data_IF_214829551688
#
_entry.id   IF_214829551688
#
_cell.length_a   1.000
_cell.length_b   1.000
_cell.length_c   1.000
_cell.angle_alpha   90.00
_cell.angle_beta   90.00
_cell.angle_gamma   90.00
#
_symmetry.space_group_name_H-M   'P 1'
#
loop_
_entity.id
_entity.type
_entity.pdbx_description
1 polymer ?
#
# COMPACT_ATOMS: atom_id res chain seq x y z
N UNK A 1 3.71 7.17 -59.19
CA UNK A 1 3.01 8.27 -59.88
C UNK A 1 1.78 9.30 -59.67
N UNK A 2 1.06 10.44 -59.45
CA UNK A 2 0.13 10.57 -59.30
C UNK A 2 -1.28 10.82 -60.48
N UNK A 3 -2.16 11.85 -60.44
CA UNK A 3 -3.33 12.49 -59.62
C UNK A 3 -4.45 12.43 -60.25
N UNK A 4 -5.59 13.34 -60.23
CA UNK A 4 -6.70 13.43 -59.06
C UNK A 4 -7.82 13.45 -59.79
N UNK A 5 -9.13 14.37 -59.52
CA UNK A 5 -9.27 15.08 -58.54
C UNK A 5 -11.01 15.40 -57.46
N UNK A 6 -10.81 16.12 -56.62
CA UNK A 6 -12.18 16.33 -55.96
C UNK A 6 -13.72 16.38 -56.60
N UNK A 7 -14.35 16.40 -55.89
CA UNK A 7 -15.76 17.01 -56.11
C UNK A 7 -16.46 17.49 -54.62
N UNK A 8 -17.27 18.94 -54.80
CA UNK A 8 -17.70 19.68 -54.03
C UNK A 8 -19.06 19.10 -53.12
N UNK A 9 -18.79 19.49 -51.65
CA UNK A 9 -20.23 19.27 -50.79
C UNK A 9 -21.35 20.05 -51.38
N UNK A 10 -22.41 19.38 -50.80
CA UNK A 10 -23.37 20.30 -50.18
C UNK A 10 -23.77 20.56 -48.97
N UNK A 11 -24.01 22.33 -48.79
CA UNK A 11 -24.42 22.07 -47.23
C UNK A 11 -25.77 21.90 -47.04
N UNK A 12 -25.98 21.52 -45.66
CA UNK A 12 -27.01 21.40 -45.11
C UNK A 12 -27.05 21.44 -43.34
N UNK A 13 -27.50 22.52 -43.59
CA UNK A 13 -28.35 23.34 -42.71
C UNK A 13 -28.85 22.38 -41.03
N UNK A 14 -28.19 22.94 -40.14
CA UNK A 14 -28.37 23.10 -38.43
C UNK A 14 -29.63 23.28 -38.39
N UNK A 15 -30.08 22.62 -37.41
CA UNK A 15 -31.37 22.51 -36.32
C UNK A 15 -31.15 23.78 -34.98
N UNK A 16 -31.54 24.75 -35.17
CA UNK A 16 -31.85 25.78 -34.19
C UNK A 16 -31.97 25.28 -32.83
N UNK A 17 -31.46 25.55 -32.04
CA UNK A 17 -31.09 26.32 -30.57
C UNK A 17 -32.88 26.08 -30.27
N UNK A 18 -33.11 25.39 -29.21
CA UNK A 18 -34.35 26.06 -28.72
C UNK A 18 -34.01 26.04 -26.92
N UNK A 19 -34.04 27.34 -26.80
CA UNK A 19 -33.92 27.32 -25.22
C UNK A 19 -34.75 26.56 -24.19
N UNK A 20 -33.97 25.53 -23.31
CA UNK A 20 -34.55 25.44 -21.89
C UNK A 20 -33.50 26.13 -21.10
N UNK A 21 -34.54 26.94 -20.21
CA UNK A 21 -34.03 27.39 -18.93
C UNK A 21 -32.68 27.16 -18.14
N UNK A 22 -31.88 28.22 -18.03
CA UNK A 22 -30.53 28.01 -17.12
C UNK A 22 -30.92 27.98 -15.68
N UNK A 23 -31.34 26.95 -14.64
CA UNK A 23 -30.94 27.42 -13.33
C UNK A 23 -29.72 27.08 -13.17
N UNK A 24 -29.07 28.20 -12.82
CA UNK A 24 -28.29 28.70 -12.26
C UNK A 24 -28.14 28.52 -10.59
N UNK A 25 -28.29 26.58 -9.62
CA UNK A 25 -27.86 27.09 -8.64
C UNK A 25 -26.51 27.81 -8.13
N UNK A 26 -26.55 29.20 -7.80
CA UNK A 26 -25.86 30.05 -7.49
C UNK A 26 -25.17 29.17 -6.17
N UNK A 27 -23.87 28.44 -6.11
CA UNK A 27 -23.13 27.81 -4.91
C UNK A 27 -23.18 29.36 -4.16
N UNK A 28 -23.87 29.70 -2.76
CA UNK A 28 -23.80 31.00 -2.28
C UNK A 28 -22.38 30.15 -1.51
N UNK A 29 -21.18 30.47 -1.49
CA UNK A 29 -20.28 30.86 -0.75
C UNK A 29 -20.33 31.75 0.44
N UNK A 30 -20.81 31.38 1.26
CA UNK A 30 -20.92 31.97 2.69
C UNK A 30 -19.39 32.08 3.00
N UNK A 31 -19.37 33.95 3.46
CA UNK A 31 -17.79 33.46 4.21
C UNK A 31 -17.46 32.51 5.37
N UNK A 32 -17.09 32.60 5.40
CA UNK A 32 -16.76 31.22 6.80
C UNK A 32 -16.78 32.65 8.00
N UNK A 33 -17.90 32.40 9.03
CA UNK A 33 -17.59 33.24 10.19
C UNK A 33 -16.57 33.27 10.77
N UNK A 34 -16.09 33.74 11.57
CA UNK A 34 -15.29 34.06 12.73
C UNK A 34 -15.57 32.99 13.99
N UNK A 35 -14.50 31.89 14.06
CA UNK A 35 -15.03 31.12 14.67
C UNK A 35 -15.79 31.67 16.02
N UNK A 36 -17.03 30.22 15.88
CA UNK A 36 -18.12 29.93 17.40
C UNK A 36 -18.04 29.34 17.75
N UNK A 37 -17.40 29.98 19.30
CA UNK A 37 -16.52 28.91 20.22
C UNK A 37 -18.30 27.72 20.44
N UNK A 38 -18.10 26.61 20.43
CA UNK A 38 -19.05 25.54 20.64
C UNK A 38 -19.20 24.41 19.38
N UNK A 39 -18.67 24.49 18.33
CA UNK A 39 -18.60 23.33 17.46
C UNK A 39 -18.26 22.22 18.04
N UNK A 40 -18.92 20.98 18.11
CA UNK A 40 -18.26 19.48 18.41
C UNK A 40 -16.88 19.18 17.84
N UNK A 41 -15.89 18.56 18.00
CA UNK A 41 -14.89 18.26 17.81
C UNK A 41 -15.61 17.82 16.26
N UNK A 42 -14.50 17.34 15.44
CA UNK A 42 -14.94 16.33 13.90
C UNK A 42 -14.15 14.92 14.64
N UNK A 43 -15.41 13.85 14.41
CA UNK A 43 -14.98 12.58 14.77
C UNK A 43 -14.51 11.34 13.40
N UNK A 44 -13.41 11.21 13.33
CA UNK A 44 -13.61 9.98 12.54
C UNK A 44 -13.07 8.64 13.08
N UNK A 45 -13.87 7.38 12.81
CA UNK A 45 -13.52 6.23 12.80
C UNK A 45 -12.66 5.61 12.08
N UNK A 46 -11.25 5.01 12.43
CA UNK A 46 -10.61 3.67 11.10
C UNK A 46 -11.02 2.66 11.36
N UNK A 47 -11.33 2.12 11.00
CA UNK A 47 -11.58 0.51 10.97
C UNK A 47 -10.24 -0.24 10.08
N UNK A 48 -9.36 -0.66 10.98
CA UNK A 48 -7.74 -1.30 10.60
C UNK A 48 -6.75 -0.83 10.81
N UNK A 49 -5.85 -0.97 11.64
CA UNK A 49 -4.54 -0.52 11.86
C UNK A 49 -2.94 -0.95 10.87
N UNK A 50 -3.55 -1.47 9.70
CA UNK A 50 -2.44 -1.65 8.69
C UNK A 50 -1.90 -0.57 7.86
N UNK A 51 -1.41 -0.82 6.90
CA UNK A 51 -0.93 0.36 5.68
C UNK A 51 -1.96 1.64 5.72
N UNK A 52 -2.99 1.38 5.17
CA UNK A 52 -4.11 1.93 4.43
C UNK A 52 -4.35 2.66 5.72
N UNK A 53 -4.95 2.02 6.91
CA UNK A 53 -5.51 2.70 8.30
C UNK A 53 -4.61 4.08 8.86
N UNK A 54 -3.28 3.45 9.27
CA UNK A 54 -2.77 4.58 9.58
C UNK A 54 -2.34 5.83 8.87
N UNK A 55 -2.08 5.36 7.12
CA UNK A 55 -2.06 6.18 5.93
C UNK A 55 -3.26 7.27 6.00
N UNK A 56 -4.49 6.77 6.11
CA UNK A 56 -5.69 7.46 6.47
C UNK A 56 -5.69 8.44 7.68
N UNK A 57 -5.22 7.56 8.92
CA UNK A 57 -5.20 8.51 10.28
C UNK A 57 -4.57 9.60 10.11
N UNK A 58 -2.58 9.37 9.52
CA UNK A 58 -1.92 10.25 9.80
C UNK A 58 -2.26 11.63 8.36
N UNK A 59 -3.13 11.49 7.60
CA UNK A 59 -3.36 12.11 6.92
C UNK A 59 -5.02 13.44 7.33
N UNK A 60 -5.80 12.37 7.62
CA UNK A 60 -7.17 12.75 8.75
C UNK A 60 -6.17 13.81 10.01
N UNK A 61 -5.21 13.56 10.45
CA UNK A 61 -4.85 14.57 11.36
C UNK A 61 -4.01 15.83 11.23
N UNK A 62 -3.01 15.69 10.10
CA UNK A 62 -2.92 16.40 9.23
C UNK A 62 -2.99 17.37 8.59
N UNK A 63 -4.73 16.59 7.65
CA UNK A 63 -4.96 17.62 6.43
C UNK A 63 -6.49 18.91 6.88
N UNK A 64 -6.71 17.61 8.14
CA UNK A 64 -7.95 18.58 8.56
C UNK A 64 -7.99 20.33 8.88
N UNK A 65 -8.78 21.22 9.12
CA UNK A 65 -8.42 22.52 8.88
C UNK A 65 -8.19 22.52 10.49
N UNK A 66 -6.91 23.97 10.38
CA UNK A 66 -6.60 24.00 12.01
C UNK A 66 -7.07 24.47 12.96
N UNK A 67 -8.23 25.40 12.98
CA UNK A 67 -8.83 25.67 13.66
C UNK A 67 -10.33 24.56 14.03
N UNK A 68 -10.15 23.43 13.51
CA UNK A 68 -11.35 22.44 13.73
C UNK A 68 -9.98 21.34 14.80
N UNK A 69 -11.12 21.26 15.41
CA UNK A 69 -10.88 19.60 16.88
C UNK A 69 -11.42 18.93 16.39
N UNK A 70 -10.12 17.94 16.24
CA UNK A 70 -10.62 16.78 15.61
C UNK A 70 -9.84 15.06 16.48
N UNK A 71 -10.76 14.76 16.67
CA UNK A 71 -10.36 13.38 17.08
C UNK A 71 -10.15 11.92 16.09
N UNK A 72 -9.06 11.38 15.68
CA UNK A 72 -9.50 10.42 15.03
C UNK A 72 -9.39 8.87 15.95
N UNK A 73 -10.06 7.78 15.92
CA UNK A 73 -10.53 6.50 16.63
C UNK A 73 -9.79 5.38 15.57
N UNK A 74 -8.53 5.11 15.91
CA UNK A 74 -8.65 3.42 15.31
C UNK A 74 -9.36 2.30 15.84
N UNK A 75 -10.22 1.25 15.35
CA UNK A 75 -10.43 0.23 15.60
C UNK A 75 -9.49 -1.28 14.99
N UNK A 76 -8.95 -2.19 15.60
CA UNK A 76 -8.06 -2.83 15.03
C UNK A 76 -8.05 -4.37 16.18
N UNK A 77 -8.83 -5.24 15.94
CA UNK A 77 -8.74 -6.52 16.72
C UNK A 77 -7.12 -6.85 17.31
N UNK A 78 -6.33 -6.65 16.23
CA UNK A 78 -4.74 -7.30 16.47
C UNK A 78 -3.95 -6.38 16.52
N UNK A 79 -3.59 -4.83 16.57
CA UNK A 79 -3.48 -3.69 16.98
C UNK A 79 -2.61 -3.73 15.82
N UNK A 80 -1.64 -2.51 15.49
CA UNK A 80 -0.91 -1.69 15.09
C UNK A 80 -0.09 -3.06 14.02
N UNK A 81 -0.12 -2.62 12.45
CA UNK A 81 0.79 -4.06 11.78
C UNK A 81 0.01 -5.54 12.13
N UNK A 82 -1.15 -5.53 12.94
CA UNK A 82 -1.84 -7.32 12.87
C UNK A 82 -1.76 -7.92 12.23
N UNK A 83 -2.23 -7.34 10.75
CA UNK A 83 -2.89 -8.06 9.86
C UNK A 83 -1.70 -8.36 8.57
N UNK A 84 -1.99 -8.56 7.36
CA UNK A 84 -0.96 -8.51 5.85
C UNK A 84 -0.24 -7.53 6.41
N UNK A 85 -0.06 -6.14 6.42
CA UNK A 85 0.26 -5.14 6.06
C UNK A 85 1.79 -5.17 7.41
N UNK A 86 1.67 -6.16 8.20
CA UNK A 86 2.88 -6.11 8.92
C UNK A 86 3.76 -7.15 8.71
N UNK A 87 2.57 -8.59 7.86
CA UNK A 87 3.69 -10.06 8.01
C UNK A 87 4.95 -9.36 6.26
N UNK A 88 3.89 -8.76 5.41
CA UNK A 88 4.34 -8.30 4.18
C UNK A 88 6.17 -8.59 4.21
N UNK A 89 6.76 -8.67 2.47
CA UNK A 89 7.83 -8.84 2.38
C UNK A 89 9.03 -7.34 2.69
N UNK A 90 8.21 -6.22 2.57
CA UNK A 90 9.05 -5.04 3.42
C UNK A 90 9.61 -4.01 1.82
N UNK A 91 9.25 -5.17 0.38
CA UNK A 91 10.03 -4.31 -0.69
C UNK A 91 9.54 -3.34 -1.31
N UNK A 92 9.96 -2.17 -1.50
CA UNK A 92 9.06 -0.86 -2.16
C UNK A 92 9.64 -0.08 -3.07
N UNK A 93 9.26 -0.74 -4.36
CA UNK A 93 9.36 0.01 -5.76
C UNK A 93 8.27 0.54 -6.75
N UNK A 94 8.35 1.30 -7.37
CA UNK A 94 7.65 1.55 -8.20
C UNK A 94 7.03 0.82 -9.27
N UNK A 95 7.77 0.02 -9.79
CA UNK A 95 7.77 -1.04 -10.53
C UNK A 95 6.90 -2.12 -10.57
N UNK A 96 6.49 -2.63 -11.53
CA UNK A 96 5.61 -3.85 -11.44
C UNK A 96 6.40 -5.30 -11.61
N UNK A 97 6.37 -6.67 -11.66
CA UNK A 97 6.90 -7.78 -11.82
C UNK A 97 7.80 -7.89 -13.10
N UNK A 98 7.50 -6.79 -14.04
CA UNK A 98 8.09 -7.01 -15.61
C UNK A 98 9.11 -6.14 -15.50
N UNK A 99 9.12 -4.94 -14.46
CA UNK A 99 10.31 -3.38 -14.23
C UNK A 99 9.59 -2.42 -15.11
N UNK A 100 8.05 -2.74 -15.83
CA UNK A 100 7.20 -1.52 -16.32
C UNK A 100 7.26 -0.50 -14.91
N UNK A 101 6.99 0.74 -15.38
CA UNK A 101 6.81 1.60 -14.45
C UNK A 101 5.22 1.39 -14.02
N UNK A 102 5.05 1.35 -13.14
CA UNK A 102 2.90 1.16 -12.56
C UNK A 102 2.35 2.40 -12.83
N UNK A 103 0.71 2.14 -13.38
CA UNK A 103 0.09 3.52 -13.49
C UNK A 103 0.00 4.16 -12.36
N UNK A 104 0.38 5.30 -12.31
CA UNK A 104 0.82 6.56 -11.37
C UNK A 104 2.19 6.34 -10.37
N UNK A 105 2.55 5.34 -10.86
CA UNK A 105 3.70 4.78 -10.01
C UNK A 105 4.46 6.01 -9.15
N UNK A 106 5.04 7.10 -9.74
CA UNK A 106 5.04 8.19 -9.62
C UNK A 106 4.89 8.63 -8.34
N UNK A 107 3.66 9.11 -8.53
CA UNK A 107 2.88 9.90 -7.24
C UNK A 107 2.59 8.45 -6.35
N UNK A 108 2.62 7.52 -6.30
CA UNK A 108 2.60 6.34 -5.53
C UNK A 108 3.89 6.26 -4.57
N UNK A 109 5.00 6.30 -5.48
CA UNK A 109 6.43 6.77 -4.87
C UNK A 109 6.60 7.73 -4.28
N UNK A 110 6.01 8.68 -4.82
CA UNK A 110 6.49 9.77 -3.84
C UNK A 110 5.40 10.40 -2.50
N UNK A 111 4.56 9.42 -1.99
CA UNK A 111 3.47 9.31 -1.24
C UNK A 111 4.01 8.48 -0.23
N UNK A 112 4.15 7.52 -0.64
CA UNK A 112 4.83 6.46 0.16
C UNK A 112 6.17 7.37 0.74
N UNK A 113 7.30 7.02 0.33
CA UNK A 113 8.68 7.83 0.76
C UNK A 113 8.38 9.44 1.28
N UNK A 114 6.97 9.93 1.12
CA UNK A 114 6.53 10.99 2.40
C UNK A 114 6.43 10.31 3.45
N UNK A 115 5.98 9.24 3.91
CA UNK A 115 5.36 8.08 4.85
C UNK A 115 6.41 7.76 5.55
N UNK A 116 7.16 7.22 4.98
CA UNK A 116 8.73 6.45 5.48
C UNK A 116 9.29 7.60 6.03
N UNK A 117 9.39 8.78 5.77
CA UNK A 117 10.55 9.73 6.40
C UNK A 117 9.66 10.41 7.70
N UNK A 118 8.52 10.30 7.66
CA UNK A 118 7.65 10.66 8.82
C UNK A 118 7.96 9.46 10.03
N UNK A 119 7.95 8.45 9.23
CA UNK A 119 8.19 7.34 10.29
C UNK A 119 9.56 7.13 11.09
N UNK A 120 10.62 7.19 9.90
CA UNK A 120 11.89 7.30 10.21
C UNK A 120 12.61 8.45 11.34
N UNK A 121 11.83 9.57 11.43
CA UNK A 121 11.77 11.01 12.31
C UNK A 121 11.04 10.28 13.78
N UNK A 122 10.00 9.93 13.70
CA UNK A 122 9.44 9.05 14.84
C UNK A 122 10.47 8.32 15.68
N UNK A 123 10.05 7.57 14.60
CA UNK A 123 11.50 6.39 15.12
C UNK A 123 12.78 6.72 15.94
N UNK A 124 12.97 8.40 15.28
CA UNK A 124 14.95 8.43 15.69
C UNK A 124 14.34 9.28 16.54
N UNK A 125 13.17 9.77 17.46
CA UNK A 125 12.66 10.93 18.25
C UNK A 125 12.52 9.84 19.79
N UNK A 126 12.46 8.08 19.51
CA UNK A 126 11.84 7.35 20.44
C UNK A 126 13.10 6.45 21.13
N UNK A 127 14.38 6.97 20.26
CA UNK A 127 15.45 6.15 20.26
C UNK A 127 16.95 7.10 20.59
N UNK A 128 16.78 7.81 21.86
CA UNK A 128 17.72 8.15 22.49
C UNK A 128 18.61 7.14 23.22
N UNK A 129 18.26 6.12 23.93
CA UNK A 129 18.10 5.43 24.86
C UNK A 129 18.53 3.95 24.47
N UNK A 130 19.11 3.44 23.45
CA UNK A 130 19.57 1.95 22.91
C UNK A 130 20.17 1.84 21.83
N UNK A 131 21.72 0.51 21.97
CA UNK A 131 22.66 0.71 20.61
C UNK A 131 22.57 -0.91 20.85
N UNK A 132 21.49 -1.07 20.17
CA UNK A 132 21.42 -2.49 19.15
C UNK A 132 21.05 -2.35 17.41
N UNK A 133 21.81 -2.98 17.37
CA UNK A 133 21.81 -3.38 15.70
C UNK A 133 21.08 -4.33 15.42
N UNK A 134 19.91 -4.53 15.63
CA UNK A 134 18.71 -5.14 15.54
C UNK A 134 17.34 -4.40 14.95
N UNK A 135 17.91 -2.92 15.06
CA UNK A 135 16.59 -1.73 15.01
C UNK A 135 16.20 -1.12 13.20
N UNK A 136 17.16 -2.12 12.61
CA UNK A 136 16.88 -1.05 11.35
C UNK A 136 15.10 -1.19 10.97
N UNK A 137 14.87 0.11 10.63
CA UNK A 137 13.32 0.43 10.30
C UNK A 137 13.78 0.16 8.15
N UNK A 138 14.68 0.53 8.03
CA UNK A 138 14.20 0.74 6.55
C UNK A 138 16.25 0.13 6.02
N UNK A 139 16.32 -0.47 5.15
CA UNK A 139 17.44 -0.86 3.89
C UNK A 139 17.62 -0.26 2.89
N UNK A 140 18.97 0.54 2.75
CA UNK A 140 18.61 1.57 1.56
C UNK A 140 19.63 1.10 0.61
N UNK A 141 19.83 -0.37 -0.04
CA UNK A 141 20.61 -1.22 -0.35
C UNK A 141 20.13 -1.54 -2.03
N UNK A 142 18.84 -1.01 -2.07
CA UNK A 142 18.36 -1.00 -3.54
C UNK A 142 17.79 -2.91 -3.60
N UNK A 143 17.13 -3.22 -4.88
CA UNK A 143 16.86 -4.55 -5.34
C UNK A 143 17.36 -4.70 -6.43
N UNK A 144 17.67 -6.00 -6.56
CA UNK A 144 18.29 -7.11 -8.15
C UNK A 144 17.31 -7.66 -8.60
N UNK A 145 16.90 -7.64 -9.99
CA UNK A 145 16.02 -8.58 -10.55
C UNK A 145 16.65 -9.10 -11.75
N UNK A 146 17.18 -10.68 -11.75
CA UNK A 146 17.79 -11.43 -13.12
C UNK A 146 16.47 -11.62 -13.50
N UNK A 147 16.89 -12.51 -14.70
CA UNK A 147 15.18 -12.49 -15.64
C UNK A 147 15.87 -14.07 -15.15
N UNK A 148 14.74 -14.95 -15.52
CA UNK A 148 14.77 -16.46 -15.31
C UNK A 148 13.93 -17.33 -16.17
N UNK A 149 13.68 -16.47 -17.23
CA UNK A 149 13.14 -16.75 -18.85
C UNK A 149 13.78 -16.42 -19.77
N UNK A 150 13.67 -16.55 -21.14
CA UNK A 150 14.36 -16.01 -22.01
C UNK A 150 13.10 -14.31 -22.47
N UNK A 151 12.09 -15.12 -22.15
CA UNK A 151 10.86 -14.07 -22.40
C UNK A 151 10.56 -13.07 -21.40
N UNK A 152 11.09 -13.33 -20.46
CA UNK A 152 11.36 -12.16 -18.86
C UNK A 152 12.43 -10.95 -19.47
N UNK A 153 13.42 -11.66 -20.04
CA UNK A 153 14.98 -11.52 -20.57
C UNK A 153 14.18 -10.24 -21.34
N UNK A 154 13.56 -9.85 -22.40
CA UNK A 154 13.50 -9.62 -23.51
C UNK A 154 12.20 -8.12 -22.88
N UNK A 155 11.69 -8.81 -21.97
CA UNK A 155 10.40 -8.02 -21.32
C UNK A 155 11.20 -7.15 -20.95
N UNK A 156 12.25 -7.77 -19.59
CA UNK A 156 12.96 -6.85 -18.60
C UNK A 156 14.05 -5.48 -19.17
N UNK A 157 14.42 -5.95 -20.18
CA UNK A 157 15.34 -5.24 -21.40
C UNK A 157 14.36 -4.12 -21.82
N UNK A 158 13.59 -4.46 -22.27
CA UNK A 158 12.44 -3.24 -23.43
C UNK A 158 12.01 -2.54 -22.24
N UNK A 159 11.51 -2.74 -21.11
CA UNK A 159 11.17 -1.85 -19.80
C UNK A 159 12.21 -1.21 -19.36
N UNK A 160 13.27 -1.83 -18.89
CA UNK A 160 14.24 -0.94 -18.62
C UNK A 160 14.41 0.49 -18.68
N UNK A 161 14.04 0.38 -20.03
CA UNK A 161 14.70 1.62 -20.79
C UNK A 161 13.55 2.94 -20.13
N UNK A 162 12.38 3.16 -19.68
CA UNK A 162 11.52 3.55 -19.20
C UNK A 162 11.22 3.89 -17.87
N UNK A 163 12.01 4.57 -16.78
CA UNK A 163 12.24 4.48 -15.56
C UNK A 163 11.64 5.82 -15.13
N UNK A 164 11.45 6.02 -13.84
CA UNK A 164 11.11 7.01 -13.22
C UNK A 164 12.48 7.77 -12.41
N UNK A 165 12.41 8.84 -12.66
CA UNK A 165 14.06 9.63 -12.25
C UNK A 165 14.40 9.09 -10.62
N UNK A 166 13.25 9.88 -9.44
CA UNK A 166 13.14 9.25 -8.09
C UNK A 166 13.35 7.93 -8.36
N UNK A 167 13.55 6.80 -8.68
CA UNK A 167 14.20 5.35 -8.91
C UNK A 167 14.27 4.90 -9.61
N UNK A 168 15.30 5.19 -10.21
CA UNK A 168 16.30 4.93 -11.49
C UNK A 168 16.35 3.50 -11.78
N UNK A 169 16.57 2.95 -12.88
CA UNK A 169 17.04 1.59 -13.17
C UNK A 169 18.12 1.27 -14.19
N UNK A 170 18.83 0.56 -13.74
CA UNK A 170 20.19 0.23 -14.47
C UNK A 170 20.13 -0.81 -14.78
N UNK A 171 20.79 -1.40 -16.13
CA UNK A 171 20.89 -2.92 -16.28
C UNK A 171 22.46 -3.10 -16.44
N UNK A 172 22.69 -4.55 -15.68
CA UNK A 172 24.22 -4.71 -14.65
C UNK A 172 24.10 -6.39 -16.23
N UNK A 173 25.51 -5.92 -16.46
CA UNK A 173 26.63 -7.12 -16.93
C UNK A 173 26.59 -8.51 -15.94
N UNK A 174 26.68 -9.78 -15.76
CA UNK A 174 27.10 -10.62 -15.25
C UNK A 174 28.14 -10.18 -13.84
N UNK A 175 29.03 -9.81 -14.56
CA UNK A 175 30.10 -9.35 -13.38
C UNK A 175 29.74 -8.72 -12.28
N UNK A 176 28.76 -6.92 -13.07
CA UNK A 176 28.55 -6.22 -12.40
C UNK A 176 27.99 -6.49 -10.99
N UNK A 177 26.68 -7.58 -11.71
CA UNK A 177 25.66 -8.05 -10.85
C UNK A 177 26.18 -8.98 -9.82
N UNK A 178 27.25 -9.56 -9.87
CA UNK A 178 27.89 -10.58 -8.92
C UNK A 178 29.08 -9.56 -7.99
N UNK A 179 29.62 -8.46 -8.43
CA UNK A 179 29.78 -7.79 -7.66
C UNK A 179 29.12 -7.09 -6.52
N UNK A 180 28.10 -6.74 -7.32
CA UNK A 180 27.05 -6.46 -5.81
C UNK A 180 26.11 -7.46 -5.10
N UNK A 181 26.48 -8.61 -5.71
CA UNK A 181 25.91 -9.87 -4.84
C UNK A 181 26.89 -10.99 -5.70
N UNK A 182 27.68 -11.23 -4.84
CA UNK A 182 28.75 -12.22 -4.97
C UNK A 182 27.67 -13.77 -4.85
N UNK A 183 27.66 -14.54 -5.90
CA UNK A 183 27.20 -15.69 -6.13
C UNK A 183 25.63 -15.56 -6.07
N UNK A 184 25.52 -14.61 -6.83
CA UNK A 184 24.16 -13.97 -7.75
C UNK A 184 24.18 -14.86 -9.22
N UNK A 185 23.12 -16.04 -9.49
CA UNK A 185 22.96 -16.58 -11.16
C UNK A 185 22.73 -15.50 -11.74
N UNK A 186 22.91 -15.44 -12.72
CA UNK A 186 21.96 -14.49 -14.21
C UNK A 186 22.09 -15.22 -15.54
N UNK A 187 20.93 -15.73 -15.31
CA UNK A 187 20.71 -16.90 -16.57
C UNK A 187 21.02 -16.61 -17.90
N UNK A 188 20.91 -14.91 -18.16
CA UNK A 188 20.87 -14.36 -19.40
C UNK A 188 21.70 -13.30 -19.32
N UNK A 189 23.04 -13.33 -18.76
CA UNK A 189 24.15 -12.43 -18.75
C UNK A 189 23.78 -11.07 -18.36
N UNK A 190 22.76 -10.37 -17.35
CA UNK A 190 22.51 -9.51 -17.03
C UNK A 190 21.02 -9.67 -15.80
N UNK A 191 21.66 -8.39 -14.81
CA UNK A 191 20.45 -8.24 -13.76
C UNK A 191 20.06 -6.78 -14.25
N UNK A 192 18.33 -6.66 -13.82
CA UNK A 192 18.11 -4.80 -13.49
C UNK A 192 18.23 -4.87 -12.13
N UNK A 193 18.90 -3.85 -12.24
CA UNK A 193 19.38 -3.25 -10.63
C UNK A 193 18.48 -1.83 -10.28
N UNK A 194 17.85 -1.96 -9.60
CA UNK A 194 17.05 -0.80 -8.49
C UNK A 194 17.61 0.45 -7.71
N UNK A 195 18.65 0.76 -7.71
CA UNK A 195 19.16 1.36 -6.59
C UNK A 195 18.62 1.71 -5.46
N UNK A 196 17.57 3.14 -5.86
CA UNK A 196 16.93 3.86 -5.39
C UNK A 196 15.48 2.34 -4.36
N UNK A 197 15.52 1.86 -4.62
CA UNK A 197 14.57 0.88 -3.99
C UNK A 197 14.54 -0.15 -2.31
N UNK A 198 13.63 -0.21 -1.66
CA UNK A 198 13.58 -0.30 -0.53
C UNK A 198 13.37 -1.92 0.04
N UNK A 199 14.58 -1.95 0.94
CA UNK A 199 13.72 -3.16 1.74
C UNK A 199 13.64 -2.64 3.49
N UNK A 200 11.87 -2.66 3.77
CA UNK A 200 11.40 -2.15 5.21
C UNK A 200 10.95 -3.39 6.41
N UNK A 201 11.34 -2.99 7.63
CA UNK A 201 10.10 -3.85 8.00
C UNK A 201 9.25 -3.50 8.06
N UNK A 202 8.24 -3.95 7.62
CA UNK A 202 7.30 -3.43 7.82
C UNK A 202 5.92 -2.97 9.23
N UNK A 203 6.29 -4.18 9.96
CA UNK A 203 5.63 -3.95 11.29
C UNK A 203 6.46 -2.72 12.42
N UNK A 204 7.50 -2.88 12.28
CA UNK A 204 8.23 -1.37 12.83
C UNK A 204 7.69 -0.22 11.96
N UNK A 205 7.70 0.04 10.76
CA UNK A 205 7.54 0.91 10.45
C UNK A 205 6.02 1.49 10.84
N UNK A 206 5.12 0.52 10.49
CA UNK A 206 3.77 0.56 10.92
C UNK A 206 3.95 1.36 12.71
N UNK A 207 4.23 0.59 13.61
CA UNK A 207 4.43 0.99 14.72
C UNK A 207 5.43 2.74 14.77
N UNK A 208 5.99 2.88 14.20
CA UNK A 208 6.89 3.99 13.83
C UNK A 208 5.74 5.03 13.29
N UNK A 209 5.07 4.82 12.12
CA UNK A 209 3.91 5.79 11.70
C UNK A 209 3.04 6.32 12.61
N UNK A 210 2.45 5.03 13.33
CA UNK A 210 1.45 5.55 14.71
C UNK A 210 1.81 6.38 15.84
N UNK A 211 3.20 6.06 15.78
CA UNK A 211 4.19 7.01 16.93
C UNK A 211 4.08 8.27 16.45
N UNK A 212 4.35 8.58 15.27
CA UNK A 212 4.19 9.70 14.35
C UNK A 212 2.99 10.38 14.24
N UNK A 213 1.46 9.77 14.24
CA UNK A 213 0.18 10.39 14.53
C UNK A 213 0.02 10.52 15.72
N UNK A 214 0.91 10.13 16.79
CA UNK A 214 1.07 10.38 18.39
C UNK A 214 1.67 11.61 18.42
N UNK A 215 2.75 12.22 17.91
CA UNK A 215 3.70 12.93 18.08
C UNK A 215 2.77 14.46 17.60
N UNK A 216 2.15 14.25 16.45
CA UNK A 216 1.63 15.31 15.75
C UNK A 216 0.24 15.63 16.39
N UNK A 217 -0.45 14.45 17.27
CA UNK A 217 -1.56 14.94 18.43
C UNK A 217 -0.77 15.60 19.48
N UNK A 218 0.04 15.32 20.12
CA UNK A 218 1.06 16.35 20.97
C UNK A 218 1.38 17.40 20.75
N UNK A 219 2.52 17.94 19.42
CA UNK A 219 2.79 19.22 19.34
C UNK A 219 1.33 19.79 19.21
N UNK A 220 0.20 19.50 18.78
CA UNK A 220 -1.00 20.48 18.54
C UNK A 220 -1.57 20.96 19.60
N UNK A 221 -1.57 19.86 20.70
CA UNK A 221 -2.03 20.33 22.31
C UNK A 221 -1.21 21.37 23.07
N UNK A 222 -0.13 21.78 22.46
CA UNK A 222 0.32 23.05 23.36
C UNK A 222 -0.29 23.93 22.58
N UNK A 223 -1.02 24.24 21.63
CA UNK A 223 -2.29 25.56 21.63
C UNK A 223 -3.68 25.34 21.67
N UNK A 224 -4.66 26.05 22.34
CA UNK A 224 -5.63 26.09 23.23
C UNK A 224 -6.57 25.64 21.90
N UNK A 225 -6.49 26.77 20.64
CA UNK A 225 -7.50 26.21 19.45
C UNK A 225 -7.04 25.17 18.43
N UNK A 226 -5.90 23.99 18.67
CA UNK A 226 -5.89 22.98 17.79
C UNK A 226 -5.68 21.59 18.67
N UNK A 227 -6.87 21.76 19.18
CA UNK A 227 -6.75 20.21 20.08
C UNK A 227 -7.19 19.08 18.94
N UNK A 228 -6.16 18.18 18.83
CA UNK A 228 -6.52 16.96 18.17
C UNK A 228 -6.24 15.70 19.54
N UNK A 229 -7.12 14.73 19.09
CA UNK A 229 -6.90 13.10 19.73
C UNK A 229 -7.03 12.16 19.00
N UNK A 230 -5.90 11.45 19.01
CA UNK A 230 -5.75 9.88 18.54
C UNK A 230 -5.47 8.68 18.97
N UNK A 231 -6.42 7.85 19.34
CA UNK A 231 -6.29 6.59 20.13
C UNK A 231 -6.39 5.45 19.00
N UNK A 232 -5.87 4.12 19.59
CA UNK A 232 -6.11 2.81 19.01
C UNK A 232 -7.22 1.94 20.42
N UNK A 233 -7.84 1.20 19.62
CA UNK A 233 -9.32 0.33 20.37
C UNK A 233 -8.68 -0.76 19.60
N UNK A 234 -8.30 -1.84 20.69
CA UNK A 234 -7.62 -2.95 20.64
C UNK A 234 -9.69 -3.60 20.32
N UNK A 235 -9.96 -3.79 19.54
CA UNK A 235 -11.76 -4.12 19.68
C UNK A 235 -11.91 -4.22 18.41
N UNK A 236 -13.08 -5.47 18.43
CA UNK A 236 -13.43 -5.62 17.09
C UNK A 236 -14.50 -5.04 16.63
N UNK A 237 -14.93 -4.45 15.46
CA UNK A 237 -16.47 -4.28 15.20
C UNK A 237 -17.01 -4.78 14.41
N UNK A 238 -18.45 -5.71 14.71
CA UNK A 238 -19.28 -5.94 14.26
C UNK A 238 -19.95 -6.10 13.09
N UNK A 239 -20.18 -4.61 13.09
CA UNK A 239 -21.29 -3.81 12.31
C UNK A 239 -21.06 -2.49 12.42
N UNK A 240 -21.28 -1.41 10.48
CA UNK A 240 -20.88 -0.17 10.83
C UNK A 240 -21.95 0.51 11.48
N UNK A 241 -23.44 0.25 11.62
CA UNK A 241 -24.17 0.56 12.61
C UNK A 241 -23.88 1.13 13.81
N UNK A 242 -22.93 0.37 14.58
CA UNK A 242 -22.81 0.55 15.63
C UNK A 242 -21.95 1.84 16.39
N UNK A 243 -20.96 2.20 15.37
CA UNK A 243 -19.86 3.53 14.73
C UNK A 243 -21.13 4.73 14.09
N UNK A 244 -22.28 4.64 13.53
CA UNK A 244 -23.36 5.77 13.82
C UNK A 244 -23.64 6.48 14.37
N UNK A 245 -23.41 7.49 14.27
CA UNK A 245 -23.97 8.90 15.48
C UNK A 245 -23.05 9.76 15.93
N UNK A 246 -22.19 8.58 16.17
CA UNK A 246 -20.57 8.87 17.40
C UNK A 246 -19.64 9.77 15.92
N UNK A 247 -19.83 9.15 15.38
CA UNK A 247 -18.44 10.28 14.04
C UNK A 247 -19.04 10.53 13.14
N UNK A 248 -18.36 11.60 12.67
CA UNK A 248 -18.41 12.37 11.41
C UNK A 248 -18.38 11.49 9.88
N UNK A 249 -17.42 10.70 10.11
CA UNK A 249 -17.01 10.11 8.99
C UNK A 249 -16.60 8.39 9.84
N UNK A 250 -16.91 7.37 8.85
CA UNK A 250 -16.23 5.84 9.42
C UNK A 250 -15.21 5.77 8.03
N UNK A 251 -14.35 5.18 8.20
CA UNK A 251 -13.07 4.89 7.00
C UNK A 251 -12.73 3.38 7.04
N UNK A 252 -13.21 2.42 6.67
CA UNK A 252 -12.96 0.90 6.49
C UNK A 252 -11.94 0.51 6.24
N UNK A 253 -10.64 0.02 6.21
CA UNK A 253 -9.55 -0.15 6.21
C UNK A 253 -9.15 -1.43 6.70
N UNK A 254 -10.04 -2.42 6.92
CA UNK A 254 -10.22 -3.65 7.17
C UNK A 254 -9.06 -4.66 6.29
N UNK A 255 -9.24 -4.61 5.03
CA UNK A 255 -8.25 -5.56 4.00
C UNK A 255 -9.03 -6.85 3.74
N UNK A 256 -8.91 -7.80 3.87
CA UNK A 256 -9.46 -8.77 3.52
C UNK A 256 -10.67 -9.17 4.74
N UNK A 257 -10.80 -8.63 5.57
CA UNK A 257 -11.62 -8.76 6.52
C UNK A 257 -12.94 -7.62 6.44
N UNK A 258 -12.52 -7.20 5.02
CA UNK A 258 -13.78 -5.92 4.69
C UNK A 258 -14.83 -6.90 4.60
N UNK A 259 -15.12 -8.15 3.93
CA UNK A 259 -15.90 -8.90 3.67
C UNK A 259 -16.42 -9.29 4.64
N UNK A 260 -16.28 -9.56 6.13
CA UNK A 260 -16.77 -9.81 7.82
C UNK A 260 -17.69 -8.83 8.33
N UNK A 261 -17.77 -7.91 7.26
CA UNK A 261 -19.06 -6.59 7.44
C UNK A 261 -19.93 -7.12 7.21
N UNK A 262 -21.16 -7.02 7.83
CA UNK A 262 -22.48 -7.49 7.21
C UNK A 262 -22.75 -6.62 6.21
N UNK A 263 -22.68 -5.26 6.21
CA UNK A 263 -23.16 -4.22 5.41
C UNK A 263 -22.19 -4.59 3.74
N UNK A 264 -20.94 -4.47 3.73
CA UNK A 264 -20.26 -4.87 2.31
C UNK A 264 -19.62 -6.52 2.33
N UNK A 265 -20.96 -7.43 2.89
CA UNK A 265 -20.86 -9.09 2.76
C UNK A 265 -21.48 -8.95 1.20
N UNK A 266 -20.65 -9.41 -0.05
CA UNK A 266 -20.59 -9.55 -1.66
C UNK A 266 -20.99 -9.00 -2.33
N UNK A 267 -20.28 -7.07 -1.37
CA UNK A 267 -20.54 -6.24 -2.80
C UNK A 267 -19.22 -5.70 -2.59
N UNK A 268 -18.50 -6.27 -1.87
CA UNK A 268 -16.74 -5.77 -2.88
C UNK A 268 -16.17 -6.46 -3.78
N UNK A 269 -15.98 -6.22 -5.07
CA UNK A 269 -15.14 -7.43 -5.95
C UNK A 269 -13.88 -7.98 -5.44
N UNK A 270 -13.51 -8.09 -4.27
CA UNK A 270 -12.38 -8.54 -3.73
C UNK A 270 -12.14 -10.27 -3.76
N UNK A 271 -11.28 -10.77 -4.20
CA UNK A 271 -10.55 -12.51 -3.69
C UNK A 271 -9.51 -12.04 -2.84
N UNK A 272 -9.45 -13.39 -1.72
CA UNK A 272 -8.77 -13.58 -0.73
C UNK A 272 -7.58 -14.20 -1.43
N UNK A 273 -5.91 -14.07 -1.28
CA UNK A 273 -5.21 -14.76 -1.39
C UNK A 273 -4.34 -14.71 -0.38
N UNK A 274 -4.21 -15.45 0.21
CA UNK A 274 -3.16 -16.14 1.82
C UNK A 274 -1.84 -16.18 0.74
N UNK A 275 -0.86 -15.43 1.98
CA UNK A 275 0.89 -16.06 1.34
C UNK A 275 1.66 -15.65 2.51
N UNK A 276 2.39 -17.29 2.24
CA UNK A 276 3.19 -17.58 3.45
C UNK A 276 4.84 -17.66 3.15
N UNK A 277 4.95 -16.65 4.12
CA UNK A 277 6.63 -16.10 3.82
C UNK A 277 7.62 -16.80 5.04
N UNK A 278 8.65 -17.88 4.38
CA UNK A 278 9.91 -18.17 5.04
C UNK A 278 10.92 -16.79 5.35
N UNK A 279 11.34 -17.30 7.12
CA UNK A 279 12.33 -16.87 7.08
C UNK A 279 13.63 -18.15 7.25
N UNK A 280 14.46 -17.11 7.10
CA UNK A 280 15.82 -18.13 7.16
C UNK A 280 17.02 -17.55 7.66
N UNK A 281 17.76 -18.00 8.20
CA UNK A 281 19.12 -17.27 9.11
C UNK A 281 20.29 -18.02 8.65
N UNK A 282 21.37 -17.49 8.21
CA UNK A 282 22.37 -18.10 7.99
C UNK A 282 23.33 -18.40 9.53
N UNK A 283 23.64 -19.64 9.31
CA UNK A 283 24.53 -20.38 10.50
C UNK A 283 25.49 -19.35 11.31
N UNK A 284 25.41 -19.65 12.74
CA UNK A 284 26.30 -18.16 13.58
C UNK A 284 27.68 -18.76 13.37
N UNK A 285 28.23 -19.72 12.94
CA UNK A 285 29.43 -20.45 12.53
C UNK A 285 30.20 -20.20 11.20
N UNK A 286 28.92 -19.77 10.26
CA UNK A 286 29.45 -19.10 9.15
C UNK A 286 30.27 -18.10 8.71
N UNK A 287 31.56 -18.16 8.37
CA UNK A 287 32.45 -17.16 8.18
C UNK A 287 32.33 -16.11 7.46
N UNK A 288 31.95 -16.49 6.36
CA UNK A 288 31.06 -15.51 5.19
C UNK A 288 29.72 -15.03 5.14
N UNK A 289 29.14 -13.21 4.90
CA UNK A 289 28.01 -13.08 5.26
C UNK A 289 27.35 -12.76 4.28
N UNK A 290 26.18 -12.52 4.10
CA UNK A 290 25.70 -11.41 3.45
C UNK A 290 26.20 -10.35 3.13
N UNK A 291 26.65 -9.53 2.28
CA UNK A 291 26.67 -8.12 1.73
C UNK A 291 25.83 -7.06 2.59
N UNK A 292 26.63 -6.55 3.45
CA UNK A 292 26.32 -5.15 4.35
C UNK A 292 25.46 -4.29 3.67
N UNK A 293 25.99 -3.88 2.01
CA UNK A 293 25.46 -3.17 1.08
C UNK A 293 24.94 -3.74 0.04
N UNK A 294 25.01 -5.33 0.53
CA UNK A 294 24.23 -6.01 -1.11
C UNK A 294 22.73 -5.77 -1.19
N UNK A 295 22.21 -5.89 -2.39
CA UNK A 295 20.54 -5.41 -2.49
C UNK A 295 19.70 -6.58 -2.11
N UNK A 296 18.32 -6.15 -2.07
CA UNK A 296 17.32 -7.29 -2.21
C UNK A 296 17.15 -8.27 -3.24
N UNK A 297 17.02 -9.47 -3.83
CA UNK A 297 16.72 -10.42 -4.67
C UNK A 297 15.43 -9.83 -5.08
N UNK A 298 14.75 -9.41 -6.54
CA UNK A 298 13.71 -10.07 -6.60
C UNK A 298 12.90 -10.77 -8.11
N UNK A 299 13.02 -12.05 -7.81
CA UNK A 299 12.61 -13.19 -8.43
C UNK A 299 11.06 -13.85 -8.55
N UNK A 300 11.17 -15.23 -8.79
CA UNK A 300 10.24 -15.87 -8.68
C UNK A 300 9.48 -16.12 -7.39
N UNK A 301 10.53 -16.09 -6.58
CA UNK A 301 10.67 -16.13 -5.01
C UNK A 301 11.36 -14.94 -4.62
N UNK A 302 10.78 -13.85 -4.05
CA UNK A 302 11.76 -12.49 -3.66
C UNK A 302 12.80 -13.34 -2.14
N UNK A 303 13.35 -12.56 -2.20
CA UNK A 303 14.38 -12.32 -1.11
C UNK A 303 14.56 -11.32 -0.54
N UNK A 304 14.07 -10.78 0.71
CA UNK A 304 14.21 -9.54 1.56
C UNK A 304 15.32 -10.04 2.28
N UNK A 305 16.23 -9.74 2.54
CA UNK A 305 17.40 -9.37 3.01
C UNK A 305 17.26 -8.43 4.03
N UNK A 306 17.50 -8.81 5.67
CA UNK A 306 16.68 -7.69 7.08
C UNK A 306 18.39 -7.88 7.56
N UNK A 307 19.12 -7.22 6.76
CA UNK A 307 20.88 -7.54 7.61
C UNK A 307 21.86 -8.84 6.68
N UNK A 308 23.06 -9.19 7.54
CA UNK A 308 23.56 -9.93 6.64
C UNK A 308 23.54 -11.69 6.69
N UNK A 309 22.35 -11.93 7.99
CA UNK A 309 22.19 -12.91 8.69
C UNK A 309 20.93 -13.42 8.13
N UNK A 310 20.07 -12.18 8.35
CA UNK A 310 18.52 -12.93 8.15
C UNK A 310 17.99 -12.59 6.86
N UNK A 311 16.48 -13.63 6.25
CA UNK A 311 16.63 -13.15 4.83
C UNK A 311 14.70 -13.62 5.25
N UNK A 312 13.85 -12.67 4.57
CA UNK A 312 12.82 -13.39 4.51
C UNK A 312 12.38 -14.00 2.67
N UNK A 313 12.07 -15.07 2.59
CA UNK A 313 11.59 -15.60 1.05
C UNK A 313 10.09 -15.56 1.18
N UNK A 314 9.44 -15.51 0.12
CA UNK A 314 8.18 -15.40 -0.23
C UNK A 314 8.05 -14.73 -1.87
N UNK A 315 6.93 -14.89 -1.74
CA UNK A 315 5.48 -15.43 -1.04
C UNK A 315 4.64 -16.77 -1.69
N UNK A 316 4.40 -17.50 -1.17
CA UNK A 316 2.93 -18.33 -1.13
C UNK A 316 1.97 -17.63 -1.78
N UNK A 317 0.99 -18.16 -2.70
CA UNK A 317 -0.19 -17.92 -3.46
C UNK A 317 -1.32 -18.81 -3.32
N UNK A 318 -2.00 -18.82 -2.12
CA UNK A 318 -3.16 -19.68 -1.70
C UNK A 318 -4.48 -18.46 -2.15
N UNK A 319 -5.14 -18.77 -2.94
CA UNK A 319 -6.02 -18.15 -3.86
C UNK A 319 -7.49 -18.84 -3.06
N UNK A 320 -8.43 -18.51 -2.74
CA UNK A 320 -9.82 -18.10 -2.37
C UNK A 320 -9.94 -18.89 -0.97
N UNK A 321 -8.26 -18.57 -0.56
CA UNK A 321 -8.34 -18.72 1.18
C UNK A 321 -9.27 -17.79 2.03
N UNK A 322 -9.76 -18.92 2.88
CA UNK A 322 -10.76 -18.23 4.20
C UNK A 322 -9.87 -17.90 5.93
N UNK A 323 -8.26 -18.78 5.42
CA UNK A 323 -8.01 -18.57 6.86
C UNK A 323 -6.71 -17.15 7.16
N UNK A 324 -7.50 -16.10 7.65
CA UNK A 324 -7.19 -15.39 8.36
C UNK A 324 -6.51 -15.23 9.28
N UNK A 325 -5.91 -16.61 9.91
CA UNK A 325 -4.81 -16.30 10.69
C UNK A 325 -3.08 -15.52 10.55
N UNK A 326 -2.60 -15.04 11.60
CA UNK A 326 -1.13 -15.01 11.11
C UNK A 326 -0.41 -15.98 11.77
N UNK A 327 -0.76 -16.87 12.27
CA UNK A 327 0.11 -18.35 12.72
C UNK A 327 0.03 -19.04 11.54
N UNK A 328 0.60 -19.91 10.86
CA UNK A 328 1.26 -20.74 10.20
C UNK A 328 1.65 -22.37 11.02
N UNK A 329 1.05 -23.22 10.51
CA UNK A 329 1.25 -24.87 11.22
C UNK A 329 2.45 -25.45 10.54
N UNK A 330 3.34 -26.22 11.16
CA UNK A 330 4.57 -27.23 11.22
C UNK A 330 4.13 -27.50 9.32
N UNK A 331 3.32 -28.05 8.94
CA UNK A 331 2.58 -28.55 7.78
C UNK A 331 2.80 -27.60 6.59
N UNK A 332 2.15 -26.13 6.91
CA UNK A 332 1.93 -25.48 5.86
C UNK A 332 3.89 -24.62 6.08
N UNK A 333 4.24 -24.38 6.95
CA UNK A 333 5.66 -24.29 6.82
C UNK A 333 6.24 -24.72 6.05
N UNK A 334 6.41 -26.02 5.82
CA UNK A 334 7.15 -27.27 5.26
C UNK A 334 6.89 -26.41 4.02
N UNK A 335 5.86 -27.04 3.53
CA UNK A 335 4.49 -27.12 2.12
C UNK A 335 5.53 -25.36 1.54
N UNK A 336 5.36 -24.13 2.41
CA UNK A 336 5.93 -23.01 1.59
C UNK A 336 7.57 -23.07 1.51
N UNK A 337 8.39 -23.75 2.74
CA UNK A 337 9.36 -24.03 2.44
C UNK A 337 9.72 -24.84 0.86
N UNK A 338 9.67 -25.53 0.50
CA UNK A 338 9.06 -26.82 -0.06
C UNK A 338 9.54 -25.98 -1.86
N UNK A 339 8.12 -25.74 -1.69
CA UNK A 339 7.94 -24.08 -2.71
C UNK A 339 8.77 -23.19 -3.32
N UNK A 340 9.04 -22.62 -1.79
CA UNK A 340 9.90 -21.38 -2.02
C UNK A 340 11.35 -21.59 -1.95
N UNK A 341 12.53 -22.16 -1.90
CA UNK A 341 13.56 -22.75 -1.22
C UNK A 341 13.80 -22.51 -2.69
N UNK A 342 13.06 -23.30 -3.71
CA UNK A 342 13.96 -24.04 -5.25
C UNK A 342 14.08 -22.56 -5.88
N UNK A 343 13.05 -22.08 -5.96
CA UNK A 343 13.01 -20.63 -6.66
C UNK A 343 13.83 -19.68 -6.25
N UNK A 344 13.97 -19.67 -5.22
CA UNK A 344 14.74 -18.81 -4.32
C UNK A 344 16.53 -19.39 -5.17
N UNK A 345 16.80 -20.67 -4.70
CA UNK A 345 18.20 -21.02 -4.76
C UNK A 345 18.62 -21.20 -6.43
N UNK A 346 17.34 -21.17 -7.17
CA UNK A 346 17.52 -20.68 -8.69
C UNK A 346 18.45 -19.47 -8.82
N UNK A 347 18.66 -18.67 -8.57
CA UNK A 347 18.72 -17.53 -8.39
C UNK A 347 19.76 -16.61 -7.59
N UNK A 348 19.88 -17.36 -6.78
CA UNK A 348 20.82 -17.48 -5.43
C UNK A 348 21.27 -18.11 -4.74
N UNK A 349 21.77 -19.79 -5.10
CA UNK A 349 22.15 -21.06 -4.90
C UNK A 349 22.74 -20.81 -3.48
N UNK A 350 23.59 -19.83 -2.52
CA UNK A 350 24.45 -19.99 -1.41
C UNK A 350 23.01 -19.63 -0.73
N UNK A 351 21.67 -19.49 -0.98
CA UNK A 351 20.28 -20.10 0.22
C UNK A 351 20.05 -21.04 1.29
N UNK A 352 20.77 -22.38 -0.19
CA UNK A 352 20.45 -23.73 0.46
C UNK A 352 21.53 -24.04 1.67
N UNK A 353 22.23 -22.92 2.15
CA UNK A 353 22.65 -23.18 3.33
C UNK A 353 22.69 -22.27 4.41
N UNK A 354 21.35 -21.98 4.16
CA UNK A 354 20.96 -21.28 5.45
C UNK A 354 19.92 -21.98 5.86
N UNK A 355 19.36 -21.76 7.51
CA UNK A 355 18.71 -22.86 8.08
C UNK A 355 17.35 -22.09 8.36
N UNK A 356 16.32 -22.79 7.75
CA UNK A 356 14.99 -22.02 7.49
C UNK A 356 14.46 -22.23 9.29
N UNK A 357 13.71 -20.99 9.83
CA UNK A 357 13.76 -20.03 11.75
C UNK A 357 11.90 -20.67 11.45
N UNK A 358 11.62 -20.16 11.05
CA UNK A 358 10.12 -19.98 11.13
C UNK A 358 9.50 -19.62 9.87
N UNK A 359 8.06 -19.61 10.08
CA UNK A 359 7.24 -18.69 8.98
C UNK A 359 6.02 -18.44 9.29
N UNK A 360 5.15 -17.57 8.42
CA UNK A 360 4.53 -15.86 8.92
C UNK A 360 3.62 -15.87 7.61
N UNK A 361 1.95 -16.24 8.11
CA UNK A 361 1.26 -15.58 6.82
C UNK A 361 0.59 -14.40 6.87
N UNK A 362 0.07 -14.06 5.90
CA UNK A 362 -0.48 -12.43 5.60
C UNK A 362 -1.77 -13.02 4.94
N UNK A 363 -3.25 -12.48 4.68
CA UNK A 363 -4.21 -12.57 3.90
C UNK A 363 -4.52 -11.43 3.31
N UNK A 364 -4.00 -11.51 1.79
CA UNK A 364 -4.30 -10.38 0.98
C UNK A 364 -5.19 -10.06 0.23
N UNK A 365 -6.48 -9.30 0.45
CA UNK A 365 -7.24 -8.41 -0.13
C UNK A 365 -6.86 -7.82 -1.63
N UNK A 366 -7.38 -9.01 -2.62
CA UNK A 366 -6.52 -9.12 -4.08
C UNK A 366 -7.96 -7.90 -4.86
N UNK A 367 -8.04 -6.95 -5.08
CA UNK A 367 -8.90 -6.19 -6.20
C UNK A 367 -8.86 -6.99 -7.76
N UNK A 368 -10.07 -6.48 -8.41
CA UNK A 368 -10.13 -7.07 -9.65
C UNK A 368 -8.98 -6.72 -11.09
N UNK A 369 -8.10 -7.07 -11.90
CA UNK A 369 -7.62 -6.89 -12.46
C UNK A 369 -8.08 -5.75 -13.61
N UNK A 370 -7.85 -4.75 -13.83
CA UNK A 370 -7.85 -3.54 -14.87
C UNK A 370 -7.07 -3.07 -15.71
N UNK A 371 -7.43 -1.95 -17.06
CA UNK A 371 -6.18 -2.09 -18.15
C UNK A 371 -5.11 -1.06 -17.41
N UNK A 372 -5.32 -0.79 -16.24
CA UNK A 372 -4.06 0.06 -15.61
C UNK A 372 -3.62 -0.84 -14.66
N UNK A 373 -4.38 -2.08 -14.14
CA UNK A 373 -3.70 -3.24 -13.17
C UNK A 373 -4.54 -3.33 -12.18
N UNK A 374 -4.26 -4.17 -11.05
CA UNK A 374 -4.68 -4.60 -9.70
C UNK A 374 -4.56 -2.88 -8.99
N UNK A 375 -5.57 -2.09 -8.94
CA UNK A 375 -5.74 -0.85 -8.49
C UNK A 375 -6.61 -1.31 -6.90
N UNK A 376 -6.16 -0.37 -5.79
CA UNK A 376 -7.36 -0.64 -4.56
C UNK A 376 -8.57 0.37 -5.15
N UNK A 377 -9.55 -0.16 -4.22
CA UNK A 377 -11.06 -0.13 -4.35
C UNK A 377 -11.13 1.14 -3.14
N UNK A 378 -11.56 2.24 -3.23
CA UNK A 378 -11.60 3.73 -2.74
C UNK A 378 -13.06 3.88 -3.26
N UNK A 379 -13.40 4.73 -1.88
CA UNK A 379 -14.78 5.52 -2.30
C UNK A 379 -15.56 5.75 -1.46
N UNK A 380 -17.16 6.55 -1.19
CA UNK A 380 -17.84 6.53 -0.37
C UNK A 380 -19.09 5.44 -0.78
N UNK A 381 -19.67 4.82 0.70
CA UNK A 381 -20.46 3.71 0.64
C UNK A 381 -22.03 4.29 0.96
N UNK A 382 -22.02 5.31 1.09
CA UNK A 382 -23.54 5.31 2.09
C UNK A 382 -24.64 5.22 0.94
N UNK A 383 -24.40 5.27 -0.28
CA UNK A 383 -25.46 4.57 -0.99
C UNK A 383 -25.38 3.23 -1.11
N UNK A 384 -24.75 2.35 -0.35
CA UNK A 384 -24.39 0.59 -0.86
C UNK A 384 -24.81 0.62 1.22
N UNK A 385 -24.80 1.12 1.74
CA UNK A 385 -24.91 0.78 3.36
C UNK A 385 -26.13 1.26 3.82
N UNK A 386 -26.65 2.51 3.23
CA UNK A 386 -28.07 2.95 3.56
C UNK A 386 -27.77 4.15 4.21
N UNK A 387 -28.43 5.32 3.98
CA UNK A 387 -27.89 6.49 4.82
C UNK A 387 -28.65 6.48 6.34
N UNK A 388 -28.37 5.91 7.70
CA UNK A 388 -29.22 6.12 9.32
C UNK A 388 -29.16 7.14 9.88
N UNK A 389 -28.23 8.10 9.28
CA UNK A 389 -27.19 8.63 10.39
C UNK A 389 -26.55 10.09 9.44
N UNK A 390 -26.06 10.95 10.06
CA UNK A 390 -25.18 12.31 9.33
C UNK A 390 -24.15 11.51 9.27
N UNK A 391 -23.48 10.13 9.55
CA UNK A 391 -22.36 9.79 9.37
C UNK A 391 -22.01 9.30 7.90
N UNK A 392 -20.80 9.97 7.32
CA UNK A 392 -20.23 8.98 5.76
C UNK A 392 -19.64 8.21 6.03
N UNK A 393 -19.42 7.10 5.13
CA UNK A 393 -18.77 5.85 5.03
C UNK A 393 -18.39 5.72 4.11
N UNK A 394 -16.86 5.49 4.08
CA UNK A 394 -15.47 5.38 3.18
C UNK A 394 -14.79 4.35 3.01
N UNK A 395 -14.50 3.26 2.14
CA UNK A 395 -13.56 2.91 1.81
C UNK A 395 -12.05 2.82 1.21
N UNK A 396 -11.09 1.88 2.26
CA UNK A 396 -10.02 1.64 1.37
C UNK A 396 -9.48 0.16 1.33
N UNK A 397 -9.75 -0.08 0.29
CA UNK A 397 -9.92 -2.04 0.54
C UNK A 397 -8.88 -2.20 -0.52
N UNK A 398 -8.52 -3.58 -1.13
CA UNK A 398 -8.22 -4.20 -2.05
C UNK A 398 -6.54 -4.06 -2.76
N UNK A 399 -5.65 -3.75 -1.67
CA UNK A 399 -4.28 -3.59 -1.58
C UNK A 399 -3.75 -4.44 -2.37
N UNK A 400 -3.79 -5.54 -2.33
CA UNK A 400 -3.67 -6.69 -3.00
C UNK A 400 -1.59 -6.83 -2.17
N UNK A 401 -1.14 -7.66 -2.83
CA UNK A 401 0.65 -7.40 -3.53
C UNK A 401 0.96 -6.43 -2.95
N UNK A 402 0.53 -5.03 -3.16
CA UNK A 402 1.76 -4.03 -3.61
C UNK A 402 0.89 -2.74 -2.07
N UNK A 403 0.08 -3.08 -1.04
CA UNK A 403 0.08 -2.13 -0.44
C UNK A 403 1.15 -0.86 0.60
N UNK A 404 2.34 -1.36 0.48
CA UNK A 404 3.26 -0.34 0.71
C UNK A 404 3.40 0.18 -0.08
N UNK A 405 3.58 0.47 -1.11
CA UNK A 405 3.45 1.20 -2.26
C UNK A 405 2.47 1.78 -2.07
N UNK A 406 1.00 1.66 -2.60
CA UNK A 406 -0.37 2.44 -2.56
C UNK A 406 -0.28 3.40 -1.02
N UNK A 407 -0.30 3.01 -0.35
CA UNK A 407 -1.05 3.42 1.10
C UNK A 407 -0.90 5.04 1.26
N UNK A 408 -0.02 5.50 0.69
CA UNK A 408 0.35 6.65 1.11
C UNK A 408 -0.63 7.58 0.30
N UNK A 409 -0.62 7.29 -1.23
CA UNK A 409 -1.44 7.76 -2.07
C UNK A 409 -3.09 7.98 -2.06
N UNK A 410 -3.78 6.27 -1.68
CA UNK A 410 -4.91 5.98 -1.47
C UNK A 410 -4.92 6.97 0.17
N UNK A 411 -4.67 6.36 0.83
CA UNK A 411 -4.77 7.29 2.58
C UNK A 411 -5.40 8.81 2.77
N UNK A 412 -4.11 9.45 1.70
CA UNK A 412 -4.18 11.27 1.04
C UNK A 412 -5.36 10.97 0.79
N UNK A 413 -5.80 10.71 -0.62
CA UNK A 413 -6.96 10.88 -1.42
C UNK A 413 -8.10 10.49 -0.61
N UNK A 414 -8.33 9.24 -0.11
CA UNK A 414 -9.75 9.19 1.12
C UNK A 414 -9.99 10.04 2.23
N UNK A 415 -8.83 10.58 2.90
CA UNK A 415 -8.57 11.12 4.37
C UNK A 415 -9.09 12.79 3.61
N UNK A 416 -8.82 13.10 2.43
CA UNK A 416 -9.14 14.56 1.70
C UNK A 416 -10.55 14.68 1.63
N UNK A 417 -11.00 13.48 0.87
CA UNK A 417 -12.40 13.52 0.28
C UNK A 417 -13.21 12.83 1.33
N UNK A 418 -13.33 12.27 2.79
CA UNK A 418 -13.43 12.42 3.83
C UNK A 418 -13.68 13.49 4.44
N UNK A 419 -12.73 14.50 4.54
CA UNK A 419 -12.39 16.00 5.26
C UNK A 419 -14.08 17.08 4.59
N UNK A 420 -13.78 16.65 3.35
CA UNK A 420 -14.16 17.60 2.46
C UNK A 420 -15.79 17.08 2.07
N UNK A 421 -16.21 15.66 2.22
CA UNK A 421 -17.32 15.25 1.71
C UNK A 421 -17.84 14.54 0.72
N UNK A 422 -16.43 15.21 -0.31
CA UNK A 422 -16.60 15.01 -1.35
C UNK A 422 -15.73 13.47 -2.19
N UNK A 423 -16.43 13.03 -2.91
CA UNK A 423 -15.24 11.50 -3.44
C UNK A 423 -15.10 11.73 -4.86
N UNK A 424 -15.75 13.01 -5.37
CA UNK A 424 -14.47 13.59 -6.49
C UNK A 424 -13.33 14.04 -6.60
N UNK A 425 -12.91 14.13 -5.30
CA UNK A 425 -11.71 14.08 -4.61
C UNK A 425 -10.56 12.85 -5.52
N UNK A 426 -11.58 11.98 -5.27
CA UNK A 426 -10.87 10.62 -6.05
C UNK A 426 -10.58 9.99 -6.94
N UNK A 427 -9.83 10.08 -8.08
CA UNK A 427 -9.89 9.83 -9.73
C UNK A 427 -10.80 8.27 -9.69
N UNK A 428 -11.17 8.38 -10.97
CA UNK A 428 -12.19 7.74 -11.30
C UNK A 428 -11.95 5.83 -11.41
N UNK A 429 -10.83 6.04 -11.61
CA UNK A 429 -9.79 4.46 -11.63
C UNK A 429 -10.21 3.58 -10.23
N UNK A 430 -10.53 4.35 -9.04
CA UNK A 430 -10.81 4.13 -7.59
C UNK A 430 -11.90 3.60 -7.27
N UNK A 431 -12.75 4.32 -7.94
CA UNK A 431 -14.54 4.53 -7.72
C UNK A 431 -14.82 3.26 -9.07
N UNK A 432 -14.21 2.83 -10.27
CA UNK A 432 -15.07 2.38 -11.14
C UNK A 432 -15.61 0.98 -11.32
N UNK A 433 -15.03 0.19 -9.86
CA UNK A 433 -15.49 -0.94 -9.37
C UNK A 433 -16.96 -0.89 -8.60
N UNK A 434 -17.83 0.46 -8.36
CA UNK A 434 -19.08 0.37 -7.80
C UNK A 434 -19.94 -0.11 -9.17
N UNK A 435 -19.44 0.23 -10.65
CA UNK A 435 -20.27 0.06 -11.75
C UNK A 435 -20.24 -1.34 -12.30
N UNK A 436 -18.60 -1.95 -11.85
CA UNK A 436 -18.61 -3.46 -12.07
C UNK A 436 -19.86 -4.36 -11.78
N UNK A 437 -20.21 -4.88 -12.71
CA UNK A 437 -20.93 -6.10 -12.29
C UNK A 437 -19.69 -6.85 -11.67
N UNK A 438 -20.82 -7.72 -10.39
CA UNK A 438 -19.54 -8.56 -9.84
C UNK A 438 -19.47 -9.70 -11.09
N UNK A 439 -18.21 -10.13 -11.80
CA UNK A 439 -17.76 -11.43 -11.90
C UNK A 439 -17.89 -12.83 -11.49
N UNK A 440 -19.29 -13.93 -12.04
CA UNK A 440 -19.75 -14.70 -11.14
C UNK A 440 -18.71 -15.66 -10.96
#
# INVERSE_FOLDING_TARGET
MPPPPCSSAPSRLLPSLTLCSRRTVAAASSPAPAGEPGRRPLRYAVLGAGFAGLSVAWHLLKHSPRDSRVSVDIYDDNGVGGGASGVSGGLLHPYSPKVKLLWRGAEFWKESMGLLRIAEQANGTARSDTTSQDESLIWRRGIVRPPTTEKAADILLENAQSCLESCSLQVLDSDAAQRLIPGLCVPFDFAVYMPLALNINPKKYLQALFSACQNLTNEASSLPSEQKDFKLYKQHVDNLHQLAGDYDSVIICLGAKACSLPELANKLPLRTCRGVIAEFQLPSDTVEEYGNQSPSILSDAWMAFQGPRTVSIGSTWQWKSENYSSTVSDEEALTAKNELLPKASGVYPGISKWDFVHARAGIRAMPPLTANGSLPLLGCLDGMIGKKSNCNFWLVGGLGARGLLYHGLVGKLTAKAAISCDENIIPSEFTSWKVMKPSQ
#
